data_IF_138883948589
#
_entry.id   IF_138883948589
#
_cell.length_a   1.000
_cell.length_b   1.000
_cell.length_c   1.000
_cell.angle_alpha   90.00
_cell.angle_beta   90.00
_cell.angle_gamma   90.00
#
_symmetry.space_group_name_H-M   'P 1'
#
loop_
_entity.id
_entity.type
_entity.pdbx_description
1 polymer ?
#
# COMPACT_ATOMS: atom_id res chain seq x y z
N UNK A 1 31.89 24.26 -39.81
CA UNK A 1 32.58 23.30 -39.56
C UNK A 1 32.70 22.11 -40.38
N UNK A 2 33.88 21.67 -41.28
CA UNK A 2 33.91 20.85 -42.24
C UNK A 2 33.85 19.52 -41.92
N UNK A 3 32.45 19.06 -42.65
CA UNK A 3 31.85 17.10 -42.42
C UNK A 3 32.97 16.66 -42.92
N UNK A 4 34.38 16.09 -42.14
CA UNK A 4 35.20 15.24 -43.41
C UNK A 4 34.20 13.97 -44.29
N UNK A 5 34.29 14.29 -45.26
CA UNK A 5 33.24 12.71 -45.89
C UNK A 5 33.84 11.17 -46.26
N UNK A 6 34.85 11.10 -45.23
CA UNK A 6 35.50 9.53 -44.98
C UNK A 6 34.61 8.88 -44.69
N UNK A 7 34.88 7.81 -45.50
CA UNK A 7 34.14 6.25 -45.08
C UNK A 7 34.54 5.72 -43.43
N UNK A 8 33.39 5.41 -42.97
CA UNK A 8 33.55 5.13 -41.24
C UNK A 8 34.68 3.44 -41.80
N UNK A 9 36.13 3.73 -40.87
CA UNK A 9 36.86 2.82 -40.47
C UNK A 9 35.74 1.07 -40.42
N UNK A 10 36.22 -0.07 -41.46
CA UNK A 10 35.75 -1.32 -41.00
C UNK A 10 36.11 -1.62 -39.67
N UNK A 11 36.63 -1.27 -38.72
CA UNK A 11 37.15 -1.78 -37.40
C UNK A 11 35.85 -0.69 -36.41
N UNK A 12 35.43 0.34 -36.86
CA UNK A 12 34.66 1.22 -35.99
C UNK A 12 33.21 0.66 -36.23
N UNK A 13 32.73 0.04 -37.83
CA UNK A 13 30.88 -0.61 -38.04
C UNK A 13 30.31 -1.16 -36.19
N UNK A 14 31.11 -1.80 -35.88
CA UNK A 14 31.10 -2.55 -34.90
C UNK A 14 31.07 -2.47 -33.28
N UNK A 15 31.14 -1.06 -33.30
CA UNK A 15 31.51 0.10 -32.03
C UNK A 15 29.71 0.56 -31.55
N UNK A 16 29.49 0.35 -30.58
CA UNK A 16 28.28 0.46 -29.83
C UNK A 16 27.83 1.87 -30.18
N UNK A 17 28.77 3.01 -30.07
CA UNK A 17 28.46 4.46 -30.26
C UNK A 17 28.07 4.46 -31.89
N UNK A 18 28.58 3.63 -32.93
CA UNK A 18 28.03 3.64 -34.29
C UNK A 18 26.52 3.27 -34.25
N UNK A 19 26.04 2.19 -33.52
CA UNK A 19 24.67 2.12 -33.64
C UNK A 19 23.35 3.34 -33.57
N UNK A 20 22.71 3.53 -34.78
CA UNK A 20 21.68 4.38 -34.59
C UNK A 20 21.14 4.18 -33.19
N UNK A 21 21.02 5.44 -32.40
CA UNK A 21 20.21 5.40 -31.04
C UNK A 21 18.69 5.36 -31.30
N UNK A 22 18.02 4.18 -30.69
CA UNK A 22 16.73 4.43 -31.15
C UNK A 22 16.43 5.71 -30.24
N UNK A 23 15.43 6.55 -31.13
CA UNK A 23 14.96 7.71 -30.80
C UNK A 23 13.32 7.24 -31.05
N UNK A 24 13.24 5.90 -30.08
CA UNK A 24 11.65 5.86 -29.61
C UNK A 24 11.50 6.79 -28.64
N UNK A 25 10.29 7.18 -28.07
CA UNK A 25 10.33 8.32 -26.61
C UNK A 25 9.61 6.57 -26.27
N UNK A 26 10.55 6.50 -25.05
CA UNK A 26 10.03 6.07 -24.40
C UNK A 26 8.44 6.57 -23.51
N UNK A 27 7.70 6.67 -23.84
CA UNK A 27 6.31 6.88 -22.89
C UNK A 27 5.92 6.35 -21.80
N UNK A 28 6.82 6.50 -20.65
CA UNK A 28 7.24 6.29 -19.79
C UNK A 28 5.65 6.42 -18.87
N UNK A 29 4.92 5.15 -18.74
CA UNK A 29 3.59 5.34 -18.24
C UNK A 29 3.59 5.28 -16.79
N UNK A 30 2.65 5.89 -16.09
CA UNK A 30 2.75 5.54 -14.48
C UNK A 30 2.57 4.34 -14.44
N UNK A 31 3.21 3.97 -13.02
CA UNK A 31 3.27 2.80 -12.21
C UNK A 31 1.60 2.47 -11.84
N UNK A 32 1.01 1.49 -11.92
CA UNK A 32 -0.64 1.79 -11.37
C UNK A 32 -0.63 0.56 -10.28
N UNK A 33 -1.63 1.28 -9.09
CA UNK A 33 -1.27 0.31 -7.92
C UNK A 33 -2.72 0.37 -7.41
N UNK A 34 -3.13 -1.06 -7.00
CA UNK A 34 -4.60 -0.89 -7.03
C UNK A 34 -4.70 -1.76 -5.47
N UNK A 35 -5.46 -0.79 -4.60
CA UNK A 35 -5.38 -1.28 -3.03
C UNK A 35 -7.43 -1.33 -3.01
N UNK A 36 -7.58 -2.69 -2.52
CA UNK A 36 -8.86 -2.88 -2.35
C UNK A 36 -8.94 -3.80 -0.55
N UNK A 37 -9.86 -2.46 -0.14
CA UNK A 37 -10.15 -2.87 1.27
C UNK A 37 -11.49 -3.97 1.41
N UNK A 38 -11.41 -4.15 2.85
CA UNK A 38 -12.43 -5.58 3.31
C UNK A 38 -13.65 -4.42 3.60
N UNK A 39 -13.19 -3.06 4.18
CA UNK A 39 -14.36 -2.24 4.55
C UNK A 39 -14.67 -1.36 3.93
N UNK A 40 -15.74 -0.17 3.66
CA UNK A 40 -16.44 0.25 2.97
C UNK A 40 -16.28 2.23 3.42
N UNK A 41 -16.02 2.03 4.23
CA UNK A 41 -15.67 3.17 5.24
C UNK A 41 -14.59 3.73 5.93
N UNK A 42 -13.57 3.43 6.89
CA UNK A 42 -12.52 3.77 7.50
C UNK A 42 -11.28 3.39 6.15
N UNK A 43 -11.13 2.73 5.70
CA UNK A 43 -10.21 1.95 5.06
C UNK A 43 -9.93 2.96 3.40
N UNK A 44 -11.25 2.60 2.83
CA UNK A 44 -11.21 3.09 1.57
C UNK A 44 -11.07 4.72 1.72
N UNK A 45 -11.67 5.38 2.99
CA UNK A 45 -11.37 6.71 2.84
C UNK A 45 -10.04 6.68 3.38
N UNK A 46 -8.95 7.10 4.06
CA UNK A 46 -8.00 6.59 4.58
C UNK A 46 -6.70 6.43 3.44
N UNK A 47 -7.15 5.50 2.66
CA UNK A 47 -6.28 5.47 1.18
C UNK A 47 -6.88 6.31 0.41
N UNK A 48 -7.86 6.68 0.14
CA UNK A 48 -8.30 7.46 -0.46
C UNK A 48 -7.45 8.92 -0.49
N UNK A 49 -7.54 9.33 0.51
CA UNK A 49 -6.68 10.51 1.02
C UNK A 49 -5.38 10.62 0.45
N UNK A 50 -4.71 9.31 0.83
CA UNK A 50 -3.12 9.32 0.09
C UNK A 50 -3.20 9.24 -1.06
N UNK A 51 -4.17 8.31 -2.17
CA UNK A 51 -4.64 8.19 -3.57
C UNK A 51 -4.88 9.59 -4.29
N UNK A 52 -5.39 10.64 -3.41
CA UNK A 52 -5.27 11.86 -3.90
C UNK A 52 -4.32 12.71 -4.00
N UNK A 53 -3.27 12.64 -2.90
CA UNK A 53 -2.19 13.21 -2.82
C UNK A 53 -1.30 12.78 -3.84
N UNK A 54 -1.01 11.41 -3.85
CA UNK A 54 -0.56 10.97 -4.77
C UNK A 54 -0.61 11.49 -6.72
N UNK A 55 -2.01 10.60 -6.56
CA UNK A 55 -2.29 11.08 -8.21
C UNK A 55 -2.31 12.35 -8.62
N UNK A 56 -2.58 13.49 -7.88
CA UNK A 56 -2.00 14.95 -7.69
C UNK A 56 -1.11 15.11 -7.98
N UNK A 57 -0.05 14.73 -7.21
CA UNK A 57 1.36 15.34 -7.65
C UNK A 57 2.33 14.57 -8.10
N UNK A 58 1.52 13.49 -8.85
CA UNK A 58 2.84 12.48 -9.46
C UNK A 58 2.12 11.74 -10.34
N UNK A 59 1.28 12.50 -11.28
CA UNK A 59 0.63 11.71 -12.10
C UNK A 59 1.06 11.37 -13.33
N UNK A 60 2.12 11.43 -13.71
CA UNK A 60 3.53 10.51 -14.39
C UNK A 60 4.13 9.46 -13.91
N UNK A 61 4.12 9.26 -12.73
CA UNK A 61 4.76 8.02 -12.45
C UNK A 61 4.09 7.09 -11.81
N UNK A 62 2.68 7.68 -10.51
CA UNK A 62 2.59 6.46 -10.25
C UNK A 62 0.95 7.01 -10.20
N UNK A 63 -0.16 6.05 -10.21
CA UNK A 63 -1.46 6.00 -10.03
C UNK A 63 -2.20 5.11 -9.19
N UNK A 64 -2.74 5.40 -8.28
CA UNK A 64 -3.60 5.07 -7.39
C UNK A 64 -4.62 4.83 -7.64
N UNK A 65 -5.32 3.55 -7.75
CA UNK A 65 -7.04 3.28 -7.18
C UNK A 65 -7.12 2.52 -6.15
N UNK A 66 -8.58 3.16 -5.56
CA UNK A 66 -9.25 2.51 -4.25
C UNK A 66 -10.43 2.10 -4.25
N UNK A 67 -10.51 1.04 -3.90
CA UNK A 67 -12.35 0.19 -3.64
C UNK A 67 -12.38 0.08 -2.23
N UNK A 68 -13.27 -0.12 -1.24
CA UNK A 68 -13.94 -0.95 -0.44
C UNK A 68 -15.12 -1.78 -0.98
N UNK A 69 -14.91 -3.07 -0.79
CA UNK A 69 -15.52 -4.02 -0.90
C UNK A 69 -16.74 -4.57 -0.45
N UNK A 70 -16.89 -4.21 0.98
CA UNK A 70 -17.72 -4.86 1.85
C UNK A 70 -18.27 -6.62 2.14
N UNK A 71 -16.84 -7.23 1.59
CA UNK A 71 -16.99 -8.39 1.59
C UNK A 71 -16.13 -9.22 2.51
N UNK A 72 -16.06 -10.69 2.50
CA UNK A 72 -15.26 -11.60 3.50
C UNK A 72 -13.77 -11.49 2.90
N UNK A 73 -12.86 -12.19 3.31
CA UNK A 73 -11.37 -12.01 3.09
C UNK A 73 -11.21 -13.01 1.87
N UNK A 74 -11.95 -14.19 1.76
CA UNK A 74 -11.88 -14.95 0.43
C UNK A 74 -12.48 -14.61 -0.66
N UNK A 75 -13.62 -13.55 -0.10
CA UNK A 75 -13.89 -13.60 -1.79
C UNK A 75 -13.33 -11.99 -2.31
N UNK A 76 -13.21 -11.33 -1.22
CA UNK A 76 -11.84 -9.68 -1.27
C UNK A 76 -10.79 -10.32 -2.01
N UNK A 77 -10.36 -11.17 -2.45
CA UNK A 77 -8.77 -11.23 -3.20
C UNK A 77 -9.38 -11.77 -4.69
N UNK A 78 -10.30 -12.42 -4.92
CA UNK A 78 -10.33 -12.89 -5.61
C UNK A 78 -11.62 -11.45 -6.49
N UNK A 79 -12.44 -10.64 -5.93
CA UNK A 79 -12.58 -9.53 -6.41
C UNK A 79 -11.29 -8.65 -6.53
N UNK A 80 -10.63 -8.30 -6.20
CA UNK A 80 -9.42 -7.48 -5.96
C UNK A 80 -8.39 -8.12 -7.34
N UNK A 81 -8.23 -9.47 -8.06
CA UNK A 81 -7.71 -10.05 -9.28
C UNK A 81 -8.93 -9.49 -10.12
N UNK A 82 -10.11 -9.94 -9.89
CA UNK A 82 -10.94 -9.44 -10.94
C UNK A 82 -10.96 -8.18 -11.55
N UNK A 83 -11.04 -7.19 -10.66
CA UNK A 83 -10.50 -5.92 -10.84
C UNK A 83 -9.60 -5.71 -11.63
N UNK A 84 -8.10 -6.35 -10.99
CA UNK A 84 -7.13 -5.70 -12.09
C UNK A 84 -6.95 -6.41 -13.37
N UNK A 85 -7.88 -7.48 -13.50
CA UNK A 85 -7.94 -8.57 -14.98
C UNK A 85 -8.60 -7.35 -15.71
N UNK A 86 -9.86 -7.22 -15.23
CA UNK A 86 -10.69 -6.06 -16.28
C UNK A 86 -10.33 -4.66 -16.32
N UNK A 87 -9.49 -3.95 -15.82
CA UNK A 87 -8.39 -2.64 -15.99
C UNK A 87 -7.49 -2.83 -17.49
N UNK A 88 -8.13 -1.72 -17.95
CA UNK A 88 -7.55 -1.32 -19.29
C UNK A 88 -6.16 -1.52 -18.86
N UNK A 89 -5.01 -0.76 -18.00
CA UNK A 89 -4.11 -0.46 -17.13
C UNK A 89 -3.80 -2.20 -16.42
N UNK A 90 -2.20 -2.37 -17.09
CA UNK A 90 -2.07 -3.41 -15.98
C UNK A 90 -1.16 -2.90 -14.58
N UNK A 91 -1.79 -3.34 -13.50
CA UNK A 91 -1.27 -3.40 -12.11
C UNK A 91 -0.11 -3.38 -11.71
N UNK A 92 0.56 -2.88 -11.38
CA UNK A 92 1.96 -3.89 -10.85
C UNK A 92 1.97 -4.10 -9.59
N UNK A 93 0.99 -3.38 -8.70
CA UNK A 93 0.82 -3.85 -7.26
C UNK A 93 -0.86 -3.77 -6.92
N UNK A 94 -0.79 -5.12 -6.56
CA UNK A 94 -2.30 -5.38 -6.09
C UNK A 94 -2.68 -5.30 -4.54
N UNK A 95 -2.58 -4.39 -3.36
CA UNK A 95 -3.21 -4.80 -2.24
C UNK A 95 -4.10 -5.18 -1.69
N UNK A 96 -4.32 -5.94 -1.06
CA UNK A 96 -5.45 -6.45 -0.35
C UNK A 96 -5.13 -6.70 1.31
N UNK A 97 -6.20 -5.33 1.64
CA UNK A 97 -6.20 -4.97 2.94
C UNK A 97 -7.33 -5.53 3.82
N UNK A 98 -7.14 -5.86 4.81
CA UNK A 98 -8.46 -6.87 5.54
C UNK A 98 -7.78 -6.29 6.81
N UNK A 99 -9.09 -7.19 7.49
CA UNK A 99 -9.15 -7.04 8.93
C UNK A 99 -9.11 -8.20 9.46
N UNK A 100 -8.90 -8.98 11.11
CA UNK A 100 -8.58 -10.16 11.87
C UNK A 100 -9.64 -10.78 12.05
N UNK A 101 -10.42 -9.81 12.62
CA UNK A 101 -11.76 -10.06 14.14
C UNK A 101 -12.68 -10.96 13.50
N UNK A 102 -13.00 -10.63 11.96
CA UNK A 102 -14.23 -11.21 11.39
C UNK A 102 -14.54 -12.81 11.11
N UNK A 103 -13.23 -13.66 11.19
CA UNK A 103 -13.04 -14.64 10.19
C UNK A 103 -12.05 -15.30 11.13
N UNK A 104 -12.21 -16.94 10.31
CA UNK A 104 -11.94 -18.07 10.60
C UNK A 104 -10.13 -17.94 10.64
N UNK A 105 -9.33 -18.60 11.22
CA UNK A 105 -7.76 -18.87 11.33
C UNK A 105 -7.49 -19.07 9.68
N UNK A 106 -8.04 -19.85 8.89
CA UNK A 106 -7.79 -20.79 7.70
C UNK A 106 -8.06 -19.90 6.40
N UNK A 107 -8.74 -18.40 6.92
CA UNK A 107 -9.94 -17.70 6.17
C UNK A 107 -8.61 -16.56 5.64
N UNK A 108 -8.14 -16.10 7.06
CA UNK A 108 -7.15 -14.74 6.95
C UNK A 108 -5.99 -15.09 6.67
N UNK A 109 -5.59 -16.51 6.58
CA UNK A 109 -4.54 -17.15 6.37
C UNK A 109 -4.29 -17.23 4.68
N UNK A 110 -5.05 -17.98 4.19
CA UNK A 110 -5.19 -18.64 2.83
C UNK A 110 -5.33 -17.07 1.78
N UNK A 111 -5.60 -15.88 1.86
CA UNK A 111 -5.11 -14.52 1.47
C UNK A 111 -3.36 -14.59 1.48
N UNK A 112 -2.60 -14.72 2.21
CA UNK A 112 -1.37 -14.74 1.68
C UNK A 112 -0.76 -15.71 0.91
N UNK A 113 -1.68 -17.09 0.86
CA UNK A 113 -0.91 -17.93 0.08
C UNK A 113 -1.54 -17.92 -1.52
N UNK A 114 -2.77 -16.99 -1.57
CA UNK A 114 -3.72 -16.58 -2.97
C UNK A 114 -2.72 -15.25 -3.13
N UNK A 115 -2.55 -14.61 -2.46
CA UNK A 115 -1.48 -13.20 -3.22
C UNK A 115 -0.15 -13.62 -3.69
N UNK A 116 0.65 -14.57 -2.62
CA UNK A 116 1.91 -15.89 -3.41
C UNK A 116 1.62 -16.00 -4.69
N UNK A 117 0.30 -17.20 -5.04
CA UNK A 117 0.36 -18.09 -5.95
C UNK A 117 0.08 -17.99 -7.13
N UNK A 118 -0.80 -16.66 -7.36
CA UNK A 118 -1.00 -15.44 -8.02
C UNK A 118 -0.58 -14.76 -8.50
N UNK A 119 0.83 -14.12 -8.37
CA UNK A 119 1.67 -13.06 -8.11
C UNK A 119 2.71 -13.62 -9.36
N UNK A 120 3.13 -12.51 -10.40
CA UNK A 120 3.79 -12.68 -11.35
C UNK A 120 4.77 -11.59 -11.77
N UNK A 121 5.41 -11.72 -13.18
CA UNK A 121 6.40 -10.92 -13.07
C UNK A 121 5.79 -9.27 -13.92
N UNK A 122 4.52 -9.33 -14.10
CA UNK A 122 3.64 -8.20 -14.37
C UNK A 122 3.14 -7.50 -13.52
N UNK A 123 2.17 -8.42 -12.25
CA UNK A 123 1.33 -7.90 -11.63
C UNK A 123 1.82 -8.84 -10.22
N UNK A 124 2.04 -8.12 -9.10
CA UNK A 124 2.53 -8.69 -7.64
C UNK A 124 1.20 -8.60 -6.61
N UNK A 125 0.70 -9.03 -6.33
CA UNK A 125 -0.80 -9.20 -4.68
C UNK A 125 0.41 -9.35 -3.49
N UNK A 126 -0.36 -8.66 -2.84
CA UNK A 126 0.06 -8.24 -1.47
C UNK A 126 -1.00 -7.96 -0.33
N UNK A 127 -1.02 -8.99 0.79
CA UNK A 127 -1.60 -9.36 1.74
C UNK A 127 -1.63 -8.61 3.06
N UNK A 128 -2.29 -7.25 3.15
CA UNK A 128 -2.21 -5.98 3.98
C UNK A 128 -3.40 -6.06 4.98
N UNK A 129 -2.94 -7.07 6.16
CA UNK A 129 -3.78 -7.33 7.47
C UNK A 129 -3.46 -6.61 8.59
N UNK A 130 -4.09 -5.75 9.47
CA UNK A 130 -4.20 -5.53 10.53
C UNK A 130 -4.75 -6.19 11.49
N UNK A 131 -3.98 -6.75 12.57
CA UNK A 131 -4.50 -7.68 13.87
C UNK A 131 -5.14 -6.59 15.32
N UNK A 132 -6.25 -6.47 15.38
CA UNK A 132 -7.78 -6.75 14.80
C UNK A 132 -8.42 -5.80 14.12
N UNK A 133 -7.80 -5.24 13.62
CA UNK A 133 -8.23 -4.26 13.05
C UNK A 133 -7.48 -2.86 12.37
N UNK A 134 -7.69 -2.13 11.55
CA UNK A 134 -7.15 -0.73 11.03
C UNK A 134 -6.37 -0.11 12.17
N UNK A 135 -7.62 -0.24 13.06
CA UNK A 135 -7.59 1.20 14.10
C UNK A 135 -6.31 1.29 14.93
N UNK A 136 -5.70 -0.51 14.91
CA UNK A 136 -4.23 -0.37 15.07
C UNK A 136 -3.00 0.35 14.54
N UNK A 137 -3.18 0.01 13.40
CA UNK A 137 -2.55 1.06 12.65
C UNK A 137 -2.69 2.84 12.85
N UNK A 138 -4.14 3.14 13.38
CA UNK A 138 -4.05 4.57 13.82
C UNK A 138 -3.76 4.53 14.90
N UNK A 139 -3.85 4.14 15.71
CA UNK A 139 -2.86 4.05 17.21
C UNK A 139 -1.57 3.69 17.21
N UNK A 140 -0.75 3.39 16.76
CA UNK A 140 0.81 3.08 16.17
C UNK A 140 0.92 4.28 15.64
N UNK A 141 0.64 5.69 15.04
CA UNK A 141 0.65 6.66 15.18
C UNK A 141 1.30 7.33 16.65
N UNK A 142 0.65 7.01 17.89
CA UNK A 142 0.78 8.37 18.85
C UNK A 142 1.82 7.49 19.94
N UNK A 143 1.52 5.84 19.71
CA UNK A 143 1.65 5.09 20.69
C UNK A 143 2.26 3.67 20.27
N UNK A 144 3.17 3.06 20.68
CA UNK A 144 3.27 1.55 20.63
C UNK A 144 2.93 0.36 21.38
N UNK A 145 1.91 0.07 21.29
CA UNK A 145 0.58 -0.91 21.00
C UNK A 145 1.06 -2.35 21.11
N UNK A 146 1.51 -2.86 22.23
CA UNK A 146 2.03 -4.20 21.77
C UNK A 146 0.96 -5.15 22.92
N UNK A 147 -0.19 -4.69 23.65
CA UNK A 147 -1.74 -5.58 24.33
C UNK A 147 -2.44 -6.41 23.48
N UNK A 148 -2.52 -7.19 23.07
CA UNK A 148 -3.82 -7.68 22.27
C UNK A 148 -4.99 -6.99 23.29
N UNK A 149 -5.51 -6.35 22.48
CA UNK A 149 -6.33 -5.61 23.10
C UNK A 149 -7.93 -5.60 22.43
N UNK A 150 -9.26 -5.85 23.12
CA UNK A 150 -10.08 -6.44 22.20
C UNK A 150 -10.50 -4.94 21.44
N UNK A 151 -11.46 -5.46 19.88
CA UNK A 151 -11.66 -4.34 19.20
C UNK A 151 -12.70 -3.02 19.68
N UNK A 152 -13.53 -3.30 20.78
CA UNK A 152 -14.06 -1.84 21.59
C UNK A 152 -13.21 -1.08 22.22
N UNK A 153 -12.21 -1.55 22.67
CA UNK A 153 -11.26 -0.40 23.46
C UNK A 153 -10.18 0.53 22.44
N UNK A 154 -10.17 0.22 20.92
CA UNK A 154 -9.55 0.94 19.65
C UNK A 154 -9.99 2.07 19.59
N UNK A 155 -11.70 2.10 20.08
CA UNK A 155 -11.96 3.49 19.23
C UNK A 155 -12.00 4.63 20.87
N UNK A 156 -12.26 3.92 22.22
CA UNK A 156 -12.14 4.77 23.61
C UNK A 156 -10.36 5.62 23.12
N UNK A 157 -9.72 4.73 22.95
CA UNK A 157 -7.74 4.97 23.08
C UNK A 157 -7.65 5.80 21.55
N UNK A 158 -8.28 6.07 20.69
CA UNK A 158 -7.80 6.93 19.78
C UNK A 158 -8.48 7.54 19.68
N UNK A 159 -9.93 8.22 20.81
CA UNK A 159 -10.17 9.52 21.02
C UNK A 159 -9.95 9.95 22.15
N UNK A 160 -8.64 9.28 23.39
CA UNK A 160 -8.35 9.94 24.02
C UNK A 160 -7.24 10.98 23.11
N UNK A 161 -6.33 9.99 22.70
CA UNK A 161 -5.60 10.36 21.64
C UNK A 161 -5.26 11.52 20.99
N UNK A 162 -6.74 11.31 19.93
CA UNK A 162 -7.39 12.66 19.35
C UNK A 162 -7.76 14.02 20.11
N UNK A 163 -8.07 13.81 21.38
CA UNK A 163 -8.26 14.76 22.37
C UNK A 163 -7.27 15.81 22.65
N UNK A 164 -6.18 14.59 22.94
CA UNK A 164 -4.98 15.53 23.22
C UNK A 164 -4.30 16.45 22.56
N UNK A 165 -4.30 16.04 20.95
CA UNK A 165 -3.39 16.47 19.82
C UNK A 165 -4.88 17.87 19.53
N UNK A 166 -5.76 18.10 20.09
CA UNK A 166 -7.32 18.93 19.86
C UNK A 166 -7.65 18.72 18.48
N UNK A 167 -8.05 17.42 18.05
CA UNK A 167 -8.23 16.74 16.84
C UNK A 167 -9.62 16.05 16.76
N UNK A 168 -10.54 16.23 18.18
CA UNK A 168 -11.59 15.75 18.94
C UNK A 168 -11.65 14.07 18.62
N UNK A 169 -13.50 13.57 18.72
CA UNK A 169 -13.42 12.47 18.62
C UNK A 169 -12.92 11.62 17.36
N UNK A 170 -13.04 10.62 17.57
CA UNK A 170 -12.69 9.10 16.96
C UNK A 170 -14.42 9.02 15.92
N UNK A 171 -14.70 9.09 15.26
CA UNK A 171 -15.75 8.22 14.51
C UNK A 171 -15.52 7.42 13.27
N UNK A 172 -16.27 6.62 12.86
CA UNK A 172 -15.35 5.44 12.03
C UNK A 172 -15.59 6.44 10.31
N UNK A 173 -16.31 7.27 9.90
CA UNK A 173 -16.40 7.52 9.12
C UNK A 173 -16.06 8.96 8.98
N UNK A 174 -14.97 9.50 10.09
CA UNK A 174 -14.56 10.65 9.62
C UNK A 174 -13.35 10.62 8.82
N UNK A 175 -13.53 11.87 8.00
CA UNK A 175 -12.37 11.75 6.66
C UNK A 175 -10.80 12.61 6.77
N UNK A 176 -10.56 12.78 7.68
CA UNK A 176 -9.56 13.89 8.27
C UNK A 176 -8.31 13.07 8.96
N UNK A 177 -8.80 11.77 8.72
CA UNK A 177 -7.48 10.69 9.51
C UNK A 177 -6.37 10.22 9.14
N UNK A 178 -5.91 10.99 7.82
CA UNK A 178 -4.69 10.46 6.93
C UNK A 178 -3.77 12.29 7.34
N UNK A 179 -4.63 13.28 7.22
CA UNK A 179 -3.82 14.15 7.59
C UNK A 179 -3.79 14.45 8.76
N UNK A 180 -4.32 14.03 9.99
CA UNK A 180 -4.00 14.09 10.84
C UNK A 180 -2.56 12.97 11.66
N UNK A 181 -2.50 12.28 10.95
CA UNK A 181 -1.87 11.06 11.23
C UNK A 181 -0.65 10.93 10.23
N UNK A 182 -0.51 11.87 9.26
CA UNK A 182 0.73 12.00 7.98
C UNK A 182 1.61 12.29 9.37
N UNK A 183 1.60 13.32 10.10
CA UNK A 183 2.77 13.90 10.66
C UNK A 183 3.78 12.71 11.72
N UNK A 184 2.80 11.65 12.12
CA UNK A 184 3.22 11.10 12.85
C UNK A 184 3.99 9.74 12.15
N UNK A 185 3.78 10.04 10.63
CA UNK A 185 3.96 8.30 10.27
C UNK A 185 4.84 7.88 10.08
N UNK A 186 6.18 8.14 10.45
CA UNK A 186 7.49 7.64 10.83
C UNK A 186 7.88 6.64 12.13
N UNK A 187 6.35 7.45 13.21
CA UNK A 187 6.91 6.63 14.73
C UNK A 187 5.62 5.31 14.25
N UNK A 188 4.51 5.82 13.26
CA UNK A 188 3.70 4.44 13.05
C UNK A 188 4.68 3.16 12.44
N UNK A 189 4.85 3.47 11.45
CA UNK A 189 6.21 2.55 10.93
C UNK A 189 7.30 1.67 11.54
N UNK A 190 7.79 2.41 11.98
CA UNK A 190 8.80 2.27 13.38
C UNK A 190 8.18 0.94 14.42
N UNK A 191 6.75 1.52 14.89
CA UNK A 191 6.10 0.86 15.91
C UNK A 191 5.51 -0.58 15.21
N UNK A 192 5.20 -0.61 13.85
CA UNK A 192 4.63 -1.47 13.49
C UNK A 192 5.76 -2.62 12.92
N UNK A 193 6.94 -2.03 12.74
CA UNK A 193 7.86 -3.08 12.42
C UNK A 193 8.54 -3.62 13.61
N UNK A 194 8.10 -2.83 15.05
CA UNK A 194 8.65 -3.77 16.30
C UNK A 194 7.53 -5.12 16.42
N UNK A 195 6.44 -4.60 16.01
CA UNK A 195 4.81 -5.82 16.31
C UNK A 195 5.61 -6.70 15.45
N UNK A 196 6.12 -6.43 14.12
CA UNK A 196 6.66 -7.66 12.91
C UNK A 196 7.54 -8.33 13.54
N UNK A 197 8.80 -7.35 14.31
CA UNK A 197 9.59 -8.32 14.39
C UNK A 197 9.40 -9.80 16.19
N UNK A 198 8.52 -8.71 16.72
CA UNK A 198 7.73 -9.61 17.59
C UNK A 198 7.26 -10.58 16.93
N UNK A 199 6.60 -10.23 16.38
CA UNK A 199 5.55 -11.57 15.45
C UNK A 199 6.33 -12.50 14.33
N UNK A 200 7.49 -12.69 13.97
CA UNK A 200 8.44 -13.32 13.27
C UNK A 200 8.28 -14.91 13.50
N UNK A 201 7.78 -15.29 12.06
CA UNK A 201 7.43 -16.72 11.65
C UNK A 201 5.76 -17.28 12.03
N UNK A 202 5.02 -15.87 12.81
CA UNK A 202 4.11 -16.34 13.05
C UNK A 202 2.91 -16.21 11.80
N UNK A 203 1.73 -16.63 11.38
CA UNK A 203 1.00 -16.29 10.48
C UNK A 203 0.33 -14.84 10.75
N UNK A 204 -0.73 -14.35 10.12
CA UNK A 204 -1.50 -13.28 10.30
C UNK A 204 -2.84 -13.55 11.28
N UNK A 205 -3.53 -14.78 11.68
CA UNK A 205 -3.83 -15.25 12.19
C UNK A 205 -3.96 -15.36 13.88
N UNK A 206 -2.20 -15.34 14.06
CA UNK A 206 -1.59 -15.64 15.14
C UNK A 206 -0.79 -14.56 15.25
N UNK A 207 -0.71 -13.29 15.01
CA UNK A 207 0.02 -12.61 14.59
C UNK A 207 -0.41 -11.11 15.82
N UNK A 208 -1.62 -10.93 16.51
CA UNK A 208 -1.59 -10.08 17.35
C UNK A 208 -1.15 -9.50 18.80
N UNK A 209 -0.80 -8.70 18.77
CA UNK A 209 -1.34 -7.54 18.07
C UNK A 209 -0.24 -7.60 16.72
N UNK A 210 -0.62 -6.55 15.28
CA UNK A 210 0.50 -6.61 14.60
C UNK A 210 -0.46 -5.67 13.16
N UNK A 211 0.16 -5.37 12.20
CA UNK A 211 -0.37 -4.70 11.22
C UNK A 211 0.62 -4.68 10.14
N UNK A 212 0.77 -5.19 8.65
CA UNK A 212 1.67 -5.16 7.63
C UNK A 212 1.15 -4.19 7.12
N UNK A 213 0.08 -2.94 7.53
CA UNK A 213 -0.54 -1.46 6.31
C UNK A 213 1.31 -0.77 6.17
N UNK A 214 2.28 -0.65 7.21
CA UNK A 214 3.27 -0.15 6.81
C UNK A 214 3.94 -0.52 5.72
N UNK A 215 3.78 -2.27 5.44
CA UNK A 215 4.81 -2.34 4.28
C UNK A 215 4.19 -1.45 2.64
N UNK A 216 2.69 -1.35 2.14
CA UNK A 216 2.15 -0.34 1.51
C UNK A 216 2.57 0.83 1.74
N UNK A 217 2.74 1.27 3.02
CA UNK A 217 2.67 2.66 2.81
C UNK A 217 4.53 3.31 2.72
N UNK A 218 5.49 2.31 3.18
CA UNK A 218 6.91 2.19 2.57
C UNK A 218 7.03 2.61 1.28
N UNK A 219 6.33 1.90 0.29
CA UNK A 219 6.50 1.63 -1.05
C UNK A 219 5.65 3.21 -1.34
N UNK A 220 4.67 3.77 -1.04
CA UNK A 220 4.14 4.98 -1.26
C UNK A 220 4.93 6.48 -0.43
N UNK A 221 5.23 6.01 0.58
CA UNK A 221 6.31 6.96 0.89
C UNK A 221 7.35 8.20 0.57
N UNK A 222 7.82 7.16 -1.05
CA UNK A 222 8.87 8.38 -1.72
C UNK A 222 7.88 9.46 -2.37
N UNK A 223 6.40 9.48 -2.38
CA UNK A 223 5.46 9.97 -2.98
C UNK A 223 4.37 11.02 -2.24
N UNK A 224 5.04 10.75 -0.91
CA UNK A 224 4.05 11.30 -0.02
C UNK A 224 4.97 12.55 0.99
N UNK A 225 6.22 12.69 0.69
CA UNK A 225 6.97 13.35 1.33
C UNK A 225 6.98 14.52 0.82
N UNK A 226 6.91 15.94 2.21
CA UNK A 226 6.43 17.38 1.59
C UNK A 226 8.18 17.51 1.21
N UNK A 227 8.60 17.90 -0.32
CA UNK A 227 9.45 18.48 -1.20
C UNK A 227 10.50 20.08 0.48
#
# INVERSE_FOLDING_TARGET
MDLSLKPPKKSDLDKKWMKKRLDRAIKIQPEYHLIVTEGTDTEPEYFGSIKEVINKKYPEKIKLDVYGEGDNTISLFQKAKTRAEESSNVYKHVWIVYDTDDFPADHIDSVLQSCDTDSNDETTFHAIWSNQCIELWFLLHFSYMQSDIHREEYWPKLTECLKQIGAGEYEKNRKDMYEILHPYMEYAIGNAKRLNASNEGKLPSKAAPGTKVYELIEILKPYLAEE
#
